data_IF_889397313333
#
_entry.id   IF_889397313333
#
_cell.length_a   1.000
_cell.length_b   1.000
_cell.length_c   1.000
_cell.angle_alpha   90.00
_cell.angle_beta   90.00
_cell.angle_gamma   90.00
#
_symmetry.space_group_name_H-M   'P 1'
#
loop_
_entity.id
_entity.type
_entity.pdbx_description
1 polymer ?
#
# COMPACT_ATOMS: atom_id res chain seq x y z
N UNK A 1 36.10 70.25 88.24
CA UNK A 1 35.11 69.13 88.05
C UNK A 1 33.85 69.74 87.09
N UNK A 2 33.71 70.52 86.11
CA UNK A 2 33.05 71.15 85.56
C UNK A 2 33.34 71.39 83.81
N UNK A 3 34.11 70.65 83.30
CA UNK A 3 34.69 70.59 82.21
C UNK A 3 34.59 69.07 81.61
N UNK A 4 34.23 68.01 82.45
CA UNK A 4 33.98 66.42 82.66
C UNK A 4 32.45 66.37 82.08
N UNK A 5 31.69 67.00 82.33
CA UNK A 5 30.07 66.84 82.18
C UNK A 5 29.91 67.09 80.49
N UNK A 6 30.44 68.56 80.23
CA UNK A 6 30.11 69.04 78.68
C UNK A 6 30.70 68.01 77.56
N UNK A 7 32.05 67.27 78.05
CA UNK A 7 32.41 66.17 77.02
C UNK A 7 31.56 65.25 76.88
N UNK A 8 31.36 64.57 78.17
CA UNK A 8 29.83 63.68 77.69
C UNK A 8 28.68 63.64 77.66
N UNK A 9 28.31 64.27 77.00
CA UNK A 9 27.15 65.43 76.48
C UNK A 9 27.19 65.03 75.01
N UNK A 10 28.56 65.88 74.89
CA UNK A 10 29.45 65.99 72.96
C UNK A 10 29.04 64.47 72.74
N UNK A 11 29.90 63.42 73.36
CA UNK A 11 30.33 61.94 73.43
C UNK A 11 28.42 61.29 73.31
N UNK A 12 27.82 61.47 73.46
CA UNK A 12 26.01 60.84 73.75
C UNK A 12 25.68 61.32 72.30
N UNK A 13 25.40 62.49 72.12
CA UNK A 13 25.19 63.18 70.74
C UNK A 13 25.79 62.20 69.80
N UNK A 14 27.21 62.05 69.54
CA UNK A 14 28.06 61.40 68.77
C UNK A 14 27.44 59.66 68.66
N UNK A 15 27.30 59.68 69.63
CA UNK A 15 26.88 57.65 69.36
C UNK A 15 25.50 57.87 68.65
N UNK A 16 24.66 58.73 69.13
CA UNK A 16 23.33 59.00 68.60
C UNK A 16 23.23 59.14 67.15
N UNK A 17 23.93 59.76 66.45
CA UNK A 17 24.37 59.94 65.25
C UNK A 17 24.68 58.48 64.73
N UNK A 18 25.90 58.24 65.08
CA UNK A 18 26.12 56.61 64.24
C UNK A 18 25.33 55.79 64.33
N UNK A 19 24.62 55.44 65.62
CA UNK A 19 23.23 54.29 65.59
C UNK A 19 22.44 54.62 64.73
N UNK A 20 21.62 56.30 64.45
CA UNK A 20 21.13 56.23 63.12
C UNK A 20 21.24 56.32 61.71
N UNK A 21 22.76 56.62 61.31
CA UNK A 21 23.49 56.08 60.54
C UNK A 21 23.62 54.68 60.05
N UNK A 22 24.29 53.63 60.50
CA UNK A 22 24.00 52.04 60.54
C UNK A 22 22.59 51.72 60.80
N UNK A 23 21.51 52.21 61.27
CA UNK A 23 19.93 51.81 60.95
C UNK A 23 19.91 52.02 59.69
N UNK A 24 19.91 53.28 59.24
CA UNK A 24 19.65 53.79 57.80
C UNK A 24 20.79 53.23 57.09
N UNK A 25 21.65 52.50 57.12
CA UNK A 25 22.68 51.81 56.14
C UNK A 25 21.83 50.05 56.09
N UNK A 26 21.10 49.95 57.52
CA UNK A 26 20.97 48.46 57.26
C UNK A 26 19.16 49.00 56.68
N UNK A 27 18.61 49.71 56.69
CA UNK A 27 17.09 49.70 56.04
C UNK A 27 17.93 49.85 54.55
N UNK A 28 18.39 50.93 54.66
CA UNK A 28 19.03 50.85 52.68
C UNK A 28 19.76 49.52 52.07
N UNK A 29 20.37 48.80 52.83
CA UNK A 29 20.75 47.49 52.48
C UNK A 29 19.34 46.48 52.32
N UNK A 30 18.59 46.27 53.37
CA UNK A 30 17.46 45.20 53.66
C UNK A 30 16.75 45.65 52.32
N UNK A 31 16.46 46.81 51.97
CA UNK A 31 15.81 47.51 50.79
C UNK A 31 16.37 46.93 49.51
N UNK A 32 17.66 47.21 49.44
CA UNK A 32 18.43 46.87 47.79
C UNK A 32 17.72 45.23 47.93
N UNK A 33 18.25 44.99 49.08
CA UNK A 33 18.26 43.22 49.31
C UNK A 33 16.65 42.94 48.60
N UNK A 34 15.38 43.62 48.92
CA UNK A 34 14.81 42.90 48.74
C UNK A 34 14.17 43.12 47.12
N UNK A 35 14.56 44.54 46.52
CA UNK A 35 14.49 44.06 44.99
C UNK A 35 14.91 43.32 44.16
N UNK A 36 16.51 43.20 44.93
CA UNK A 36 17.22 42.10 44.11
C UNK A 36 16.33 40.94 44.45
N UNK A 37 15.46 40.57 45.23
CA UNK A 37 15.17 39.66 45.86
C UNK A 37 13.80 38.96 44.42
N UNK A 38 13.23 40.46 44.80
CA UNK A 38 11.98 40.38 43.29
C UNK A 38 12.50 40.58 42.41
N UNK A 39 13.39 41.13 41.80
CA UNK A 39 14.03 40.83 40.28
C UNK A 39 14.14 39.02 39.93
N UNK A 40 15.25 38.78 40.90
CA UNK A 40 15.69 37.20 40.61
C UNK A 40 13.69 35.87 40.41
N UNK A 41 13.17 36.49 41.39
CA UNK A 41 11.79 35.92 41.24
C UNK A 41 10.98 35.91 40.24
N UNK A 42 11.12 37.23 39.61
CA UNK A 42 10.08 37.51 38.42
C UNK A 42 11.52 37.05 36.95
N UNK A 43 12.63 37.02 37.00
CA UNK A 43 13.22 36.66 35.96
C UNK A 43 12.89 34.52 36.08
N UNK A 44 12.87 34.07 37.14
CA UNK A 44 12.79 32.52 37.14
C UNK A 44 11.14 32.13 36.58
N UNK A 45 10.14 33.12 37.22
CA UNK A 45 8.80 33.04 36.61
C UNK A 45 8.41 32.95 35.22
N UNK A 46 9.64 34.43 34.66
CA UNK A 46 9.23 34.49 33.08
C UNK A 46 9.88 33.05 32.39
N UNK A 47 11.12 32.67 33.04
CA UNK A 47 11.46 31.18 32.36
C UNK A 47 11.03 30.54 32.94
N UNK A 48 10.15 30.15 33.74
CA UNK A 48 8.83 28.90 33.63
C UNK A 48 8.24 29.14 32.85
N UNK A 49 7.45 30.40 32.87
CA UNK A 49 6.54 30.59 31.43
C UNK A 49 6.77 30.44 29.94
N UNK A 50 8.32 31.07 29.71
CA UNK A 50 8.64 30.38 28.49
C UNK A 50 9.23 28.59 28.21
N UNK A 51 9.45 28.30 29.37
CA UNK A 51 9.98 26.85 28.93
C UNK A 51 8.23 26.37 28.80
N UNK A 52 7.07 26.57 29.64
CA UNK A 52 5.97 26.38 29.34
C UNK A 52 5.25 25.95 27.90
N UNK A 53 5.59 26.73 27.81
CA UNK A 53 4.92 27.86 25.78
C UNK A 53 5.95 26.93 25.22
N UNK A 54 7.36 26.70 25.15
CA UNK A 54 7.95 25.58 24.59
C UNK A 54 8.04 24.59 24.52
N UNK A 55 7.52 23.84 25.56
CA UNK A 55 7.13 22.87 25.74
C UNK A 55 6.04 22.62 24.98
N UNK A 56 4.92 23.12 25.27
CA UNK A 56 3.77 22.84 24.21
C UNK A 56 3.74 23.31 22.96
N UNK A 57 4.23 24.08 22.47
CA UNK A 57 5.11 24.05 21.34
C UNK A 57 5.56 22.89 20.31
N UNK A 58 6.55 22.30 21.35
CA UNK A 58 7.46 21.19 21.02
C UNK A 58 5.94 20.31 20.94
N UNK A 59 5.44 19.82 22.14
CA UNK A 59 4.23 18.66 21.82
C UNK A 59 3.17 18.93 20.90
N UNK A 60 3.24 20.29 20.42
CA UNK A 60 2.33 20.68 19.18
C UNK A 60 2.68 20.18 17.71
N UNK A 61 3.92 20.68 17.67
CA UNK A 61 4.66 20.00 16.52
C UNK A 61 4.83 18.46 16.25
N UNK A 62 5.21 18.00 17.59
CA UNK A 62 4.86 16.72 17.37
C UNK A 62 3.54 16.17 17.34
N UNK A 63 2.58 16.03 17.80
CA UNK A 63 1.31 16.07 17.58
C UNK A 63 0.82 16.18 15.83
N UNK A 64 1.32 17.20 15.38
CA UNK A 64 1.12 17.99 14.05
C UNK A 64 1.79 16.86 13.13
N UNK A 65 3.39 16.54 13.32
CA UNK A 65 4.23 15.35 12.65
C UNK A 65 3.48 14.00 12.47
N UNK A 66 2.68 13.70 14.05
CA UNK A 66 2.23 12.61 13.88
C UNK A 66 0.93 12.03 12.99
N UNK A 67 0.43 13.36 12.87
CA UNK A 67 -1.46 13.86 11.97
C UNK A 67 -0.74 13.14 10.72
N UNK A 68 0.83 14.24 9.95
CA UNK A 68 0.60 14.06 8.73
C UNK A 68 1.88 12.88 8.51
N UNK A 69 2.14 11.97 9.08
CA UNK A 69 2.82 10.83 8.95
C UNK A 69 1.67 9.77 9.06
N UNK A 70 0.72 9.95 9.69
CA UNK A 70 -0.86 9.12 9.30
C UNK A 70 -1.41 9.26 8.48
N UNK A 71 -1.46 10.13 7.91
CA UNK A 71 -2.46 10.82 7.06
C UNK A 71 -1.26 10.15 5.63
N UNK A 72 -0.15 10.53 5.11
CA UNK A 72 0.62 9.68 4.59
C UNK A 72 0.40 8.17 4.28
N UNK A 73 0.73 7.44 5.61
CA UNK A 73 0.39 6.13 5.68
C UNK A 73 -0.94 5.86 5.05
N UNK A 74 -1.86 6.90 5.68
CA UNK A 74 -3.38 6.51 4.70
C UNK A 74 -3.79 6.57 3.36
N UNK A 75 -3.01 7.54 2.94
CA UNK A 75 -3.00 7.81 1.49
C UNK A 75 -2.30 6.49 0.41
N UNK A 76 -0.85 6.47 1.37
CA UNK A 76 -0.38 5.34 0.68
C UNK A 76 -0.99 3.86 0.44
N UNK A 77 -1.59 3.54 1.59
CA UNK A 77 -2.16 2.14 1.75
C UNK A 77 -3.16 2.70 0.74
N UNK A 78 -4.06 3.53 0.43
CA UNK A 78 -5.22 4.00 -0.44
C UNK A 78 -4.80 3.69 -1.80
N UNK A 79 -3.83 4.28 -2.08
CA UNK A 79 -3.20 4.23 -3.32
C UNK A 79 -3.07 2.86 -3.89
N UNK A 80 -1.99 2.69 -2.87
CA UNK A 80 -1.53 0.74 -2.88
C UNK A 80 -3.13 0.01 -3.19
N UNK A 81 -4.16 0.28 -2.53
CA UNK A 81 -5.93 -0.44 -2.59
C UNK A 81 -6.32 -0.60 -4.47
N UNK A 82 -6.13 1.25 -4.50
CA UNK A 82 -6.99 1.94 -5.70
C UNK A 82 -5.95 1.14 -7.13
N UNK A 83 -4.72 1.04 -6.81
CA UNK A 83 -4.01 0.62 -8.04
C UNK A 83 -4.01 -1.47 -8.07
N UNK A 84 -4.17 -1.59 -7.02
CA UNK A 84 -4.50 -3.11 -7.11
C UNK A 84 -6.05 -3.78 -7.45
N UNK A 85 -7.16 -2.81 -7.23
CA UNK A 85 -8.83 -2.83 -7.73
C UNK A 85 -8.36 -2.28 -9.22
N UNK A 86 -7.51 -1.65 -10.09
CA UNK A 86 -7.46 -1.02 -10.94
C UNK A 86 -6.75 -2.21 -12.10
N UNK A 87 -5.80 -2.84 -11.47
CA UNK A 87 -4.84 -4.44 -11.82
C UNK A 87 -6.06 -5.22 -11.88
N UNK A 88 -6.64 -5.45 -11.02
CA UNK A 88 -8.33 -6.62 -10.82
C UNK A 88 -8.94 -6.43 -11.98
N UNK A 89 -9.39 -4.97 -12.22
CA UNK A 89 -10.50 -5.00 -13.34
C UNK A 89 -10.09 -4.88 -14.81
N UNK A 90 -8.57 -4.18 -14.99
CA UNK A 90 -8.04 -4.29 -16.37
C UNK A 90 -7.89 -6.02 -16.20
N UNK A 91 -7.30 -7.07 -15.83
CA UNK A 91 -7.68 -8.63 -15.67
C UNK A 91 -9.15 -8.77 -16.17
N UNK A 92 -10.14 -8.76 -15.26
CA UNK A 92 -11.02 -8.61 -15.90
C UNK A 92 -11.97 -8.47 -17.35
N UNK A 93 -11.47 -6.96 -17.29
CA UNK A 93 -11.54 -6.92 -18.63
C UNK A 93 -11.22 -7.48 -20.04
N UNK A 94 -10.19 -7.69 -19.85
CA UNK A 94 -9.15 -7.77 -20.76
C UNK A 94 -9.82 -9.89 -21.21
N UNK A 95 -9.69 -10.45 -19.91
CA UNK A 95 -10.35 -11.73 -19.73
C UNK A 95 -11.90 -11.96 -20.53
N UNK A 96 -12.30 -10.73 -20.11
CA UNK A 96 -13.96 -10.86 -20.74
C UNK A 96 -13.84 -10.68 -22.55
N UNK A 97 -13.07 -9.70 -22.65
CA UNK A 97 -12.56 -9.06 -24.31
C UNK A 97 -12.11 -9.82 -24.88
N UNK A 98 -10.92 -11.17 -24.19
CA UNK A 98 -10.35 -12.17 -25.19
C UNK A 98 -11.37 -12.62 -25.65
N UNK A 99 -12.50 -13.16 -24.12
CA UNK A 99 -13.51 -14.43 -24.67
C UNK A 99 -14.65 -13.77 -25.75
N UNK A 100 -14.75 -12.78 -25.44
CA UNK A 100 -16.00 -11.91 -26.70
C UNK A 100 -15.29 -12.16 -27.82
N UNK A 101 -14.09 -11.76 -27.90
CA UNK A 101 -13.24 -11.64 -29.14
C UNK A 101 -13.44 -13.39 -30.05
N UNK A 102 -12.92 -13.83 -29.16
CA UNK A 102 -12.94 -15.41 -29.76
C UNK A 102 -14.46 -15.91 -29.83
N UNK A 103 -15.23 -15.79 -29.14
CA UNK A 103 -16.58 -16.22 -29.54
C UNK A 103 -17.19 -15.35 -31.05
N UNK A 104 -16.96 -14.15 -31.26
CA UNK A 104 -16.77 -13.12 -32.43
C UNK A 104 -16.60 -13.63 -33.51
N UNK A 105 -15.06 -14.31 -33.38
CA UNK A 105 -14.54 -14.67 -34.73
C UNK A 105 -15.08 -15.89 -34.93
N UNK A 106 -15.36 -16.77 -34.25
CA UNK A 106 -16.01 -18.13 -34.19
C UNK A 106 -17.00 -17.89 -35.28
N UNK A 107 -18.08 -17.09 -34.57
CA UNK A 107 -19.56 -17.12 -35.13
C UNK A 107 -18.78 -16.69 -36.54
N UNK A 108 -18.42 -15.54 -37.01
CA UNK A 108 -18.23 -15.13 -37.95
C UNK A 108 -17.43 -15.86 -39.36
N UNK A 109 -16.62 -16.99 -38.31
CA UNK A 109 -15.83 -17.78 -39.27
C UNK A 109 -17.55 -19.35 -39.59
N UNK A 110 -18.35 -19.49 -39.12
CA UNK A 110 -19.45 -20.43 -39.02
C UNK A 110 -20.08 -19.16 -39.77
N UNK A 111 -20.54 -18.52 -39.46
CA UNK A 111 -21.96 -17.43 -40.54
C UNK A 111 -21.07 -17.76 -42.09
N UNK A 112 -19.63 -17.33 -42.14
CA UNK A 112 -19.08 -17.53 -43.49
C UNK A 112 -19.04 -19.18 -44.34
N UNK A 113 -18.88 -20.43 -43.56
CA UNK A 113 -19.17 -21.45 -44.01
C UNK A 113 -20.41 -21.37 -44.34
N UNK A 114 -21.31 -20.47 -43.72
CA UNK A 114 -23.04 -20.69 -43.76
C UNK A 114 -23.39 -20.93 -45.22
N UNK A 115 -22.70 -19.63 -45.32
CA UNK A 115 -22.99 -18.38 -46.51
C UNK A 115 -22.54 -19.15 -47.56
N UNK A 116 -20.96 -19.85 -47.56
CA UNK A 116 -20.35 -20.80 -48.70
C UNK A 116 -21.40 -21.93 -49.14
N UNK A 117 -22.14 -22.52 -48.23
CA UNK A 117 -23.12 -23.52 -48.46
C UNK A 117 -24.51 -23.14 -48.94
N UNK A 118 -24.66 -21.76 -48.40
CA UNK A 118 -26.12 -21.80 -48.99
C UNK A 118 -26.11 -20.80 -50.27
N UNK A 119 -24.62 -20.17 -50.77
CA UNK A 119 -24.47 -20.24 -52.27
C UNK A 119 -24.45 -21.09 -53.26
N UNK A 120 -24.26 -22.22 -52.89
CA UNK A 120 -23.64 -23.50 -53.43
C UNK A 120 -25.16 -24.43 -54.10
N UNK A 121 -25.24 -24.39 -55.28
CA UNK A 121 -26.15 -24.93 -56.34
C UNK A 121 -26.61 -26.28 -55.42
N UNK A 122 -25.51 -27.15 -55.20
CA UNK A 122 -25.12 -28.22 -54.78
C UNK A 122 -24.55 -28.52 -53.48
N UNK A 123 -25.13 -28.25 -52.24
CA UNK A 123 -24.02 -28.19 -50.83
C UNK A 123 -23.79 -29.65 -50.73
N UNK A 124 -22.17 -30.15 -51.13
CA UNK A 124 -21.29 -31.48 -50.59
C UNK A 124 -21.18 -31.43 -49.49
N UNK A 125 -21.26 -33.08 -49.24
CA UNK A 125 -20.80 -33.71 -47.99
C UNK A 125 -19.64 -33.46 -47.57
N UNK A 126 -18.60 -33.06 -48.07
CA UNK A 126 -17.33 -32.11 -47.60
C UNK A 126 -17.31 -31.00 -47.20
N UNK A 127 -18.60 -30.02 -47.76
CA UNK A 127 -18.67 -28.62 -46.81
C UNK A 127 -19.41 -28.89 -45.90
N UNK A 128 -20.41 -29.88 -45.20
CA UNK A 128 -21.10 -30.36 -43.88
C UNK A 128 -19.83 -30.75 -43.18
N UNK A 129 -18.82 -31.58 -43.88
CA UNK A 129 -18.25 -32.29 -42.81
C UNK A 129 -16.93 -31.09 -42.72
N UNK A 130 -16.90 -30.08 -42.98
CA UNK A 130 -16.43 -28.60 -42.88
C UNK A 130 -16.57 -28.11 -41.77
N UNK A 131 -18.04 -27.69 -41.92
CA UNK A 131 -18.33 -26.83 -41.03
C UNK A 131 -18.23 -27.63 -39.30
N UNK A 132 -18.66 -29.28 -39.64
CA UNK A 132 -18.84 -30.25 -38.74
C UNK A 132 -17.32 -30.00 -37.85
N UNK A 133 -15.99 -30.16 -38.84
CA UNK A 133 -14.91 -30.12 -38.08
C UNK A 133 -14.71 -28.99 -37.39
N UNK A 134 -15.02 -27.40 -38.32
CA UNK A 134 -14.80 -26.33 -37.45
C UNK A 134 -15.60 -26.23 -35.92
N UNK A 135 -16.74 -26.56 -36.43
CA UNK A 135 -17.53 -26.59 -34.68
C UNK A 135 -16.56 -27.54 -33.62
N UNK A 136 -16.14 -28.77 -34.50
CA UNK A 136 -15.61 -29.85 -33.25
C UNK A 136 -13.70 -28.80 -33.04
N UNK A 137 -13.35 -28.29 -33.88
CA UNK A 137 -11.75 -27.48 -33.17
C UNK A 137 -12.03 -26.01 -32.97
N UNK A 138 -13.44 -25.96 -32.90
CA UNK A 138 -13.45 -24.55 -31.98
C UNK A 138 -13.73 -25.12 -30.24
N UNK A 139 -14.43 -26.65 -30.39
CA UNK A 139 -13.61 -27.09 -28.94
C UNK A 139 -12.75 -27.70 -28.89
N UNK A 140 -12.22 -27.40 -29.58
CA UNK A 140 -10.72 -28.40 -29.14
C UNK A 140 -9.88 -27.05 -28.60
N UNK A 141 -9.32 -26.83 -27.90
CA UNK A 141 -8.47 -25.89 -26.57
C UNK A 141 -7.39 -25.11 -26.81
N UNK A 142 -6.88 -25.88 -28.06
CA UNK A 142 -5.32 -24.78 -28.58
C UNK A 142 -5.13 -23.68 -29.52
N UNK A 143 -5.68 -23.61 -30.02
CA UNK A 143 -5.65 -22.33 -31.38
C UNK A 143 -6.31 -21.50 -30.56
N UNK A 144 -7.41 -21.14 -29.33
CA UNK A 144 -7.82 -20.40 -28.56
C UNK A 144 -6.03 -19.79 -27.84
N UNK A 145 -5.84 -20.31 -27.52
CA UNK A 145 -4.25 -20.27 -26.70
C UNK A 145 -3.51 -19.16 -26.84
N UNK A 146 -2.60 -19.26 -28.02
CA UNK A 146 -1.70 -18.72 -28.88
C UNK A 146 -2.33 -17.24 -28.94
N UNK A 147 -3.34 -16.89 -29.42
CA UNK A 147 -4.09 -15.65 -29.38
C UNK A 147 -4.08 -14.51 -27.91
N UNK A 148 -4.83 -15.80 -27.20
CA UNK A 148 -4.42 -15.89 -25.85
C UNK A 148 -3.06 -15.22 -25.35
N UNK A 149 -2.46 -15.66 -25.52
CA UNK A 149 -0.85 -15.90 -24.96
C UNK A 149 -0.27 -14.18 -25.14
N UNK A 150 -0.31 -13.90 -26.52
CA UNK A 150 -0.08 -12.34 -26.96
C UNK A 150 -0.96 -11.05 -25.99
N UNK A 151 -2.22 -11.46 -25.97
CA UNK A 151 -2.96 -10.54 -25.12
C UNK A 151 -2.25 -10.52 -23.70
N UNK A 152 -2.40 -11.76 -22.83
CA UNK A 152 -1.75 -11.85 -21.72
C UNK A 152 -0.35 -11.57 -22.00
N UNK A 153 0.69 -11.91 -22.38
CA UNK A 153 2.28 -11.16 -22.27
C UNK A 153 1.99 -9.88 -22.29
N UNK A 154 1.10 -9.14 -22.85
CA UNK A 154 0.94 -7.26 -22.75
C UNK A 154 0.93 -6.97 -21.33
N UNK A 155 -0.42 -7.58 -20.40
CA UNK A 155 -0.66 -7.09 -18.94
C UNK A 155 0.56 -8.10 -18.15
N UNK A 156 0.74 -9.25 -18.35
CA UNK A 156 1.74 -9.89 -18.15
C UNK A 156 3.47 -10.22 -18.37
N UNK A 157 3.80 -9.50 -19.04
CA UNK A 157 5.02 -9.32 -19.40
C UNK A 157 6.31 -10.35 -18.70
N UNK A 158 6.89 -10.91 -19.03
CA UNK A 158 7.25 -12.24 -18.89
C UNK A 158 7.19 -13.66 -17.89
N UNK A 159 5.46 -13.32 -17.66
CA UNK A 159 5.56 -14.58 -16.77
C UNK A 159 5.80 -15.50 -17.05
N UNK A 160 4.87 -16.19 -18.18
CA UNK A 160 4.80 -17.65 -19.17
C UNK A 160 6.42 -17.71 -18.99
N UNK A 161 7.02 -16.93 -20.00
CA UNK A 161 8.90 -17.12 -19.97
C UNK A 161 9.79 -17.85 -18.59
N UNK A 162 9.03 -16.82 -17.29
CA UNK A 162 9.83 -17.40 -16.44
C UNK A 162 9.36 -18.16 -15.47
N UNK A 163 7.74 -18.67 -15.48
CA UNK A 163 7.22 -20.63 -15.45
C UNK A 163 7.72 -21.37 -15.90
N UNK A 164 7.77 -21.06 -17.51
CA UNK A 164 8.86 -22.00 -18.67
C UNK A 164 10.32 -22.26 -17.89
N UNK A 165 10.56 -21.19 -17.65
CA UNK A 165 12.42 -21.60 -17.53
C UNK A 165 12.49 -22.48 -16.03
N UNK A 166 11.99 -21.69 -14.74
CA UNK A 166 12.16 -22.41 -13.45
C UNK A 166 10.84 -23.71 -13.35
N UNK A 167 10.02 -24.14 -14.37
CA UNK A 167 9.16 -25.38 -14.07
C UNK A 167 9.21 -25.82 -15.34
N UNK A 168 10.67 -26.32 -16.21
CA UNK A 168 10.47 -27.03 -17.38
C UNK A 168 10.14 -27.99 -17.80
N UNK A 169 9.12 -28.86 -16.48
CA UNK A 169 8.72 -30.18 -16.93
C UNK A 169 6.83 -29.49 -17.06
N UNK A 170 6.72 -28.01 -17.01
CA UNK A 170 5.47 -27.82 -16.94
C UNK A 170 4.85 -28.02 -18.74
N UNK A 171 3.46 -28.63 -19.34
CA UNK A 171 3.00 -28.74 -20.39
C UNK A 171 2.53 -27.55 -20.95
N UNK A 172 2.11 -27.59 -21.85
CA UNK A 172 1.53 -25.99 -22.84
C UNK A 172 0.23 -26.00 -21.84
N UNK A 173 -0.34 -27.04 -21.68
CA UNK A 173 -1.74 -26.80 -20.84
C UNK A 173 -1.60 -26.20 -19.27
N UNK A 174 -0.69 -26.43 -18.93
CA UNK A 174 -0.04 -26.14 -17.32
C UNK A 174 0.41 -24.76 -17.40
N UNK A 175 1.31 -24.76 -18.43
CA UNK A 175 0.74 -22.90 -18.51
C UNK A 175 0.11 -22.26 -18.91
N UNK A 176 -1.02 -22.84 -19.30
CA UNK A 176 -2.45 -22.14 -19.67
C UNK A 176 -3.48 -22.42 -18.37
N UNK A 177 -2.60 -23.12 -17.25
CA UNK A 177 -3.52 -23.39 -16.03
C UNK A 177 -2.76 -22.16 -15.45
N UNK A 178 -1.71 -22.22 -15.22
CA UNK A 178 -0.94 -20.70 -14.46
C UNK A 178 -1.09 -20.16 -15.18
N UNK A 179 -1.37 -18.99 -16.45
CA UNK A 179 -1.88 -17.74 -16.28
C UNK A 179 -3.36 -17.58 -15.78
N UNK A 180 -4.45 -18.79 -16.28
CA UNK A 180 -6.01 -18.08 -15.99
C UNK A 180 -5.83 -17.68 -14.51
N UNK A 181 -4.87 -18.95 -13.58
CA UNK A 181 -4.55 -18.42 -12.47
C UNK A 181 -4.19 -17.01 -11.69
N UNK A 182 -2.88 -16.44 -12.88
CA UNK A 182 -2.28 -15.46 -12.62
C UNK A 182 -3.27 -14.08 -12.67
N UNK A 183 -4.30 -14.48 -13.48
CA UNK A 183 -5.28 -13.59 -13.63
C UNK A 183 -6.64 -13.53 -12.81
N UNK A 184 -6.45 -14.26 -11.67
CA UNK A 184 -7.08 -14.42 -10.85
C UNK A 184 -8.22 -15.18 -10.77
N UNK A 185 -8.49 -16.02 -12.00
CA UNK A 185 -10.15 -16.63 -12.98
C UNK A 185 -10.65 -17.74 -11.50
N UNK A 186 -11.63 -17.51 -11.31
CA UNK A 186 -12.01 -18.99 -10.22
C UNK A 186 -12.05 -19.96 -11.00
N UNK A 187 -12.14 -21.28 -10.14
CA UNK A 187 -12.03 -22.34 -10.66
C UNK A 187 -13.61 -22.75 -11.65
N UNK A 188 -14.38 -22.39 -11.67
CA UNK A 188 -15.38 -22.19 -12.57
C UNK A 188 -15.10 -21.76 -14.00
N UNK A 189 -14.75 -20.39 -13.99
CA UNK A 189 -13.94 -19.38 -15.10
C UNK A 189 -13.42 -20.55 -16.04
N UNK A 190 -12.12 -21.10 -14.59
CA UNK A 190 -11.05 -21.48 -15.84
C UNK A 190 -11.96 -22.55 -16.54
N UNK A 191 -12.49 -23.20 -16.02
CA UNK A 191 -13.07 -24.95 -16.35
C UNK A 191 -13.77 -24.55 -17.78
N UNK A 192 -15.04 -23.15 -17.71
CA UNK A 192 -15.38 -22.67 -19.06
C UNK A 192 -14.23 -22.20 -19.62
N UNK A 193 -13.65 -21.93 -19.83
CA UNK A 193 -12.47 -21.29 -20.45
C UNK A 193 -11.63 -22.45 -21.20
N UNK A 194 -11.25 -23.59 -20.40
CA UNK A 194 -10.58 -24.71 -20.58
C UNK A 194 -11.89 -25.63 -21.22
N UNK A 195 -12.89 -25.50 -21.29
CA UNK A 195 -14.35 -26.34 -22.06
C UNK A 195 -13.93 -28.18 -20.85
N UNK A 196 -13.84 -27.96 -19.67
CA UNK A 196 -13.71 -29.07 -18.87
C UNK A 196 -14.92 -29.20 -17.36
N UNK A 197 -15.10 -29.95 -16.73
CA UNK A 197 -15.71 -29.90 -15.76
C UNK A 197 -14.88 -29.19 -14.55
N UNK A 198 -15.70 -28.40 -13.63
CA UNK A 198 -14.44 -28.22 -12.77
C UNK A 198 -13.53 -28.62 -11.59
N UNK A 199 -13.77 -30.24 -11.43
CA UNK A 199 -13.41 -31.11 -11.11
C UNK A 199 -12.21 -31.46 -11.79
N UNK A 200 -12.31 -31.05 -13.21
CA UNK A 200 -10.79 -31.12 -13.56
C UNK A 200 -9.69 -30.52 -13.47
N UNK A 201 -10.03 -28.83 -13.11
CA UNK A 201 -9.04 -27.71 -12.81
C UNK A 201 -9.01 -27.93 -11.16
N UNK A 202 -9.55 -29.02 -10.25
CA UNK A 202 -8.79 -29.30 -9.06
C UNK A 202 -8.01 -29.70 -9.07
N UNK A 203 -8.01 -31.13 -9.79
CA UNK A 203 -6.86 -32.30 -10.23
C UNK A 203 -6.05 -31.60 -11.09
N UNK A 204 -6.12 -30.93 -11.67
CA UNK A 204 -5.04 -29.85 -12.57
C UNK A 204 -4.18 -29.23 -11.46
N UNK A 205 -4.61 -28.58 -10.32
CA UNK A 205 -4.00 -27.81 -9.41
C UNK A 205 -3.41 -28.58 -8.76
N UNK A 206 -3.86 -30.11 -8.15
CA UNK A 206 -2.68 -30.55 -7.32
C UNK A 206 -1.69 -31.23 -8.25
N UNK A 207 -1.50 -31.14 -9.21
CA UNK A 207 -0.74 -32.21 -10.29
C UNK A 207 0.45 -30.90 -10.66
N UNK A 208 -0.41 -29.62 -10.66
CA UNK A 208 0.79 -28.83 -10.89
C UNK A 208 1.72 -28.53 -9.68
N UNK A 209 0.89 -28.41 -8.30
CA UNK A 209 1.45 -28.27 -7.29
C UNK A 209 2.46 -29.10 -6.66
N UNK A 210 2.32 -30.66 -7.32
CA UNK A 210 3.53 -31.72 -7.54
C UNK A 210 4.88 -31.33 -8.25
N UNK A 211 3.99 -30.78 -9.64
CA UNK A 211 5.24 -30.79 -11.08
C UNK A 211 5.80 -29.39 -10.61
N UNK A 212 5.67 -28.41 -9.52
CA UNK A 212 6.51 -27.26 -9.08
C UNK A 212 7.09 -27.33 -8.11
N UNK A 213 6.94 -28.87 -7.63
CA UNK A 213 8.06 -29.23 -6.40
C UNK A 213 7.23 -28.24 -4.46
N UNK A 214 6.01 -27.81 -4.85
CA UNK A 214 5.70 -26.79 -3.53
C UNK A 214 4.92 -27.85 -2.19
N UNK A 215 5.50 -27.05 -1.50
CA UNK A 215 5.28 -27.13 0.33
C UNK A 215 4.06 -27.74 0.20
N UNK A 216 3.36 -28.42 0.94
CA UNK A 216 2.24 -28.65 1.01
C UNK A 216 1.29 -27.57 1.69
N UNK A 217 2.53 -26.77 2.70
CA UNK A 217 1.55 -25.77 3.38
C UNK A 217 1.48 -24.33 2.46
N UNK A 218 1.88 -24.58 1.40
CA UNK A 218 1.85 -23.26 -0.24
C UNK A 218 0.56 -23.73 -0.89
N UNK A 219 -0.67 -22.44 -0.67
CA UNK A 219 -1.02 -22.66 -1.43
C UNK A 219 -0.82 -21.93 -2.79
N UNK A 220 -1.40 -22.90 -4.02
CA UNK A 220 -0.79 -22.67 -5.41
C UNK A 220 -1.15 -21.77 -6.25
N UNK A 221 -2.46 -21.12 -6.13
CA UNK A 221 -3.27 -19.97 -6.30
C UNK A 221 -2.53 -18.80 -5.74
N UNK A 222 -1.79 -18.55 -4.55
CA UNK A 222 -0.99 -17.21 -3.57
C UNK A 222 0.06 -17.62 -4.22
N UNK A 223 0.60 -18.67 -4.56
CA UNK A 223 2.30 -18.55 -5.33
C UNK A 223 2.29 -18.07 -6.61
N UNK A 224 1.59 -18.57 -7.78
CA UNK A 224 1.04 -18.03 -8.73
C UNK A 224 0.76 -17.07 -8.80
N UNK A 225 -0.17 -16.17 -8.50
CA UNK A 225 -0.60 -14.41 -8.16
C UNK A 225 0.87 -13.42 -7.71
N UNK A 226 1.63 -14.11 -6.68
CA UNK A 226 3.19 -13.30 -6.35
C UNK A 226 4.11 -13.58 -7.28
N UNK A 227 3.99 -14.36 -8.40
CA UNK A 227 5.06 -14.63 -9.51
C UNK A 227 5.06 -14.10 -10.29
#
# INVERSE_FOLDING_TARGET
MLLIIDNSDAIYQFTIVIVFITAIIFFVGMYWYSISLQKSIREREQTKQSLLISSHDLQNMQLKNQILEAETKAREEKTLRLQQEITLKNNELVTSTLMLNQQHKFLEEVGQLIREIESSVNPTKSQLRRLSRLVKTNLSVDKNWENFRKQFDHVHPNFVRRIEHNYPVLTQNDLRHCAYIRMRLSTKEIAELMNVNPTSVQIARVRLKKKMALPEEVDLRSHIINY
#
